data_IF_863326159384
#
_entry.id   IF_863326159384
#
_cell.length_a   1.000
_cell.length_b   1.000
_cell.length_c   1.000
_cell.angle_alpha   90.00
_cell.angle_beta   90.00
_cell.angle_gamma   90.00
#
_symmetry.space_group_name_H-M   'P 1'
#
loop_
_entity.id
_entity.type
_entity.pdbx_description
1 polymer ?
#
# COMPACT_ATOMS: atom_id res chain seq x y z
N UNK A 1 -25.87 -49.19 -6.28
CA UNK A 1 -26.66 -47.94 -5.26
C UNK A 1 -26.16 -48.79 -4.12
N UNK A 2 -25.32 -47.74 -3.25
CA UNK A 2 -24.47 -47.13 -1.98
C UNK A 2 -24.88 -46.12 -1.87
N UNK A 3 -25.69 -45.74 -0.83
CA UNK A 3 -26.03 -44.76 -0.46
C UNK A 3 -24.86 -44.70 0.82
N UNK A 4 -23.58 -43.67 1.16
CA UNK A 4 -22.78 -42.99 2.10
C UNK A 4 -22.94 -41.80 2.41
N UNK A 5 -23.98 -41.24 3.07
CA UNK A 5 -24.26 -39.97 3.53
C UNK A 5 -23.07 -40.08 4.73
N UNK A 6 -22.21 -38.98 4.44
CA UNK A 6 -20.69 -38.85 5.59
C UNK A 6 -20.92 -37.43 4.84
N UNK A 7 -21.70 -36.31 6.16
CA UNK A 7 -21.38 -34.87 6.33
C UNK A 7 -20.26 -34.68 7.21
N UNK A 8 -18.90 -34.16 6.25
CA UNK A 8 -18.49 -33.29 7.30
C UNK A 8 -17.83 -31.83 6.74
N UNK A 9 -19.03 -31.02 6.72
CA UNK A 9 -19.22 -29.31 6.86
C UNK A 9 -17.83 -29.27 7.49
N UNK A 10 -16.63 -28.76 6.94
CA UNK A 10 -15.04 -28.54 6.82
C UNK A 10 -15.50 -26.83 6.42
N UNK A 11 -15.97 -25.99 7.00
CA UNK A 11 -16.04 -24.80 6.89
C UNK A 11 -14.54 -24.24 7.37
N UNK A 12 -13.66 -24.43 6.52
CA UNK A 12 -12.50 -23.49 6.52
C UNK A 12 -12.53 -22.42 6.25
N UNK A 13 -13.35 -21.02 6.72
CA UNK A 13 -13.36 -20.06 6.66
C UNK A 13 -11.76 -19.91 6.25
N UNK A 14 -11.03 -19.92 5.37
CA UNK A 14 -10.09 -19.19 4.98
C UNK A 14 -10.70 -17.53 4.80
N UNK A 15 -9.71 -16.81 5.77
CA UNK A 15 -9.94 -15.88 5.76
C UNK A 15 -9.45 -15.03 4.59
N UNK A 16 -9.99 -14.63 3.51
CA UNK A 16 -9.35 -14.41 2.61
C UNK A 16 -9.08 -12.81 2.76
N UNK A 17 -7.29 -12.65 3.39
CA UNK A 17 -6.70 -11.48 3.70
C UNK A 17 -7.64 -10.61 2.03
N UNK A 18 -7.17 -8.88 1.92
CA UNK A 18 -7.76 -8.61 0.71
C UNK A 18 -6.93 -8.58 -0.25
N UNK A 19 -6.84 -8.35 -1.27
CA UNK A 19 -5.72 -8.66 -2.19
C UNK A 19 -4.89 -7.12 -2.25
N UNK A 20 -3.19 -7.93 -1.58
CA UNK A 20 -2.34 -6.39 -1.60
C UNK A 20 -2.02 -6.06 -2.75
N UNK A 21 -1.97 -4.52 -3.03
CA UNK A 21 -1.76 -3.58 -4.31
C UNK A 21 -0.98 -3.94 -4.99
N UNK A 22 -0.76 -3.90 -6.36
CA UNK A 22 0.24 -4.46 -6.87
C UNK A 22 0.77 -2.99 -7.38
N UNK A 23 2.49 -3.18 -6.32
CA UNK A 23 3.36 -2.23 -6.08
C UNK A 23 4.40 -2.63 -6.81
N UNK A 24 4.94 -1.75 -7.96
CA UNK A 24 4.69 -0.34 -8.35
C UNK A 24 3.30 -0.42 -9.11
N UNK A 25 2.65 0.60 -9.40
CA UNK A 25 1.57 0.46 -10.50
C UNK A 25 2.19 0.53 -11.57
N UNK A 26 1.76 -0.26 -12.64
CA UNK A 26 2.57 -0.10 -14.26
C UNK A 26 2.34 0.95 -14.76
N UNK A 27 3.59 1.33 -15.22
CA UNK A 27 3.67 2.58 -16.68
C UNK A 27 3.00 3.72 -15.91
N UNK A 28 3.00 4.03 -14.79
CA UNK A 28 2.26 5.17 -13.90
C UNK A 28 3.78 5.26 -12.61
N UNK A 29 3.68 6.51 -12.07
CA UNK A 29 4.55 7.10 -11.46
C UNK A 29 3.25 6.72 -10.01
N UNK A 30 4.43 6.03 -9.20
CA UNK A 30 3.44 5.22 -7.57
C UNK A 30 4.18 5.52 -6.51
N UNK A 31 3.06 5.79 -5.03
CA UNK A 31 3.46 6.05 -4.50
C UNK A 31 2.65 5.23 -3.68
N UNK A 32 3.76 4.64 -2.39
CA UNK A 32 3.14 3.41 -1.58
C UNK A 32 3.56 3.71 -0.26
N UNK A 33 2.26 3.81 0.92
CA UNK A 33 2.48 4.05 2.04
C UNK A 33 2.81 2.82 2.91
N UNK A 34 3.41 2.46 3.67
CA UNK A 34 3.38 1.53 3.80
C UNK A 34 3.29 1.36 5.53
N UNK A 35 2.13 0.99 6.40
CA UNK A 35 2.01 1.51 7.78
C UNK A 35 0.97 0.18 8.13
N UNK A 36 0.32 0.58 9.60
CA UNK A 36 -0.79 0.32 10.44
C UNK A 36 -1.85 1.07 10.30
N UNK A 37 -3.35 0.69 10.34
CA UNK A 37 -4.38 1.40 11.05
C UNK A 37 -4.52 1.96 12.66
N UNK A 38 -3.77 0.59 13.09
CA UNK A 38 -3.18 1.09 14.76
C UNK A 38 -2.62 2.03 14.98
N UNK A 39 -1.28 2.51 14.12
CA UNK A 39 -0.09 2.96 14.38
C UNK A 39 -0.29 4.72 14.46
N UNK A 40 -0.26 5.32 15.24
CA UNK A 40 -0.97 7.04 15.68
C UNK A 40 -0.24 8.03 14.08
N UNK A 41 1.24 7.59 14.08
CA UNK A 41 1.93 8.69 12.61
C UNK A 41 0.92 7.97 11.51
N UNK A 42 0.54 6.93 11.50
CA UNK A 42 0.11 6.26 10.40
C UNK A 42 -1.38 6.46 10.07
N UNK A 43 -2.27 6.80 11.84
CA UNK A 43 -3.75 7.45 11.39
C UNK A 43 -3.63 9.36 10.84
N UNK A 44 -2.30 9.64 11.43
CA UNK A 44 -1.88 11.00 10.78
C UNK A 44 -1.67 11.49 9.09
N UNK A 45 -1.38 10.20 8.49
CA UNK A 45 -1.30 9.84 6.90
C UNK A 45 -2.29 9.74 6.24
N UNK A 46 -3.06 8.67 6.91
CA UNK A 46 -4.88 8.52 6.70
C UNK A 46 -5.57 10.01 5.91
N UNK A 47 -5.98 10.79 6.27
CA UNK A 47 -6.54 12.33 5.67
C UNK A 47 -5.47 12.65 4.21
N UNK A 48 -4.25 12.54 4.51
CA UNK A 48 -3.21 13.17 3.52
C UNK A 48 -3.40 12.04 2.36
N UNK A 49 -3.65 10.97 2.14
CA UNK A 49 -3.26 9.97 1.49
C UNK A 49 -4.39 10.11 0.90
N UNK A 50 -6.18 9.46 1.23
CA UNK A 50 -7.11 10.02 0.91
C UNK A 50 -7.52 11.36 -0.14
N UNK A 51 -6.39 12.38 0.37
CA UNK A 51 -6.95 14.05 -0.77
C UNK A 51 -5.55 13.68 -1.59
N UNK A 52 -4.50 13.13 -1.65
CA UNK A 52 -3.41 12.79 -2.53
C UNK A 52 -4.00 11.38 -3.62
N UNK A 53 -4.70 10.89 -3.17
CA UNK A 53 -5.51 9.64 -3.97
C UNK A 53 -6.74 10.24 -5.00
N UNK A 54 -7.47 11.44 -4.24
CA UNK A 54 -8.43 12.09 -5.39
C UNK A 54 -7.99 13.21 -6.24
N UNK A 55 -6.25 13.60 -5.73
CA UNK A 55 -6.00 14.48 -6.69
C UNK A 55 -4.99 14.03 -8.00
N UNK A 56 -4.33 12.96 -7.55
CA UNK A 56 -3.65 12.20 -8.56
C UNK A 56 -4.14 11.05 -9.04
N UNK A 57 -5.90 11.08 -8.74
CA UNK A 57 -6.51 9.97 -9.55
C UNK A 57 -6.10 9.98 -11.48
N UNK A 58 -5.74 8.83 -12.00
CA UNK A 58 -5.48 9.08 -13.15
C UNK A 58 -4.09 9.51 -14.06
N UNK A 59 -3.24 10.27 -12.66
CA UNK A 59 -2.01 10.88 -12.96
C UNK A 59 -0.47 9.60 -12.09
N UNK A 60 -0.81 10.06 -10.93
CA UNK A 60 -0.26 8.63 -10.05
C UNK A 60 -1.21 7.42 -9.57
N UNK A 61 -0.27 6.68 -9.21
CA UNK A 61 -0.65 5.92 -7.77
C UNK A 61 -0.20 6.28 -6.96
N UNK A 62 -1.32 6.32 -5.65
CA UNK A 62 -1.00 6.47 -4.57
C UNK A 62 -2.01 5.47 -3.68
N UNK A 63 -0.98 4.39 -2.92
CA UNK A 63 -1.36 2.95 -2.55
C UNK A 63 -0.94 3.21 -0.80
N UNK A 64 -1.85 2.65 -0.40
CA UNK A 64 -1.43 2.08 1.21
C UNK A 64 -1.69 0.65 1.57
N UNK A 65 -0.65 0.34 2.45
CA UNK A 65 -0.46 -1.57 3.01
C UNK A 65 -0.09 -1.20 4.14
N UNK A 66 -1.07 -2.10 4.54
CA UNK A 66 -1.53 -2.17 6.49
C UNK A 66 -0.59 -3.49 6.15
N UNK A 67 0.61 -3.54 7.21
CA UNK A 67 1.74 -4.36 7.42
C UNK A 67 1.03 -5.34 8.52
N UNK A 68 -0.22 -5.10 9.63
CA UNK A 68 -0.94 -5.82 10.05
C UNK A 68 -1.65 -6.68 9.80
N UNK A 69 -2.55 -6.49 8.43
CA UNK A 69 -2.81 -6.61 7.65
C UNK A 69 -2.53 -8.18 6.51
N UNK A 70 -1.30 -7.47 6.19
CA UNK A 70 -0.16 -8.58 5.54
C UNK A 70 1.37 -8.24 5.93
N UNK A 71 1.26 -9.22 6.46
CA UNK A 71 2.55 -9.23 7.50
C UNK A 71 4.14 -9.52 6.75
N UNK A 72 3.93 -10.42 5.42
CA UNK A 72 5.06 -10.47 4.31
C UNK A 72 5.21 -9.31 4.43
N UNK A 73 4.50 -8.11 3.77
CA UNK A 73 4.52 -6.87 3.13
C UNK A 73 6.14 -5.79 3.64
N UNK A 74 6.26 -5.96 5.23
CA UNK A 74 6.70 -5.33 5.83
C UNK A 74 8.70 -5.68 5.54
N UNK A 75 8.63 -6.99 5.45
CA UNK A 75 9.89 -7.82 5.16
C UNK A 75 10.13 -7.71 3.69
N UNK A 76 9.30 -7.76 2.85
CA UNK A 76 9.34 -7.56 1.33
C UNK A 76 9.76 -6.23 0.92
N UNK A 77 9.26 -5.18 2.38
CA UNK A 77 10.29 -3.77 1.21
C UNK A 77 10.77 -3.44 2.52
N UNK A 78 11.76 -4.21 3.02
CA UNK A 78 12.92 -3.88 4.17
C UNK A 78 12.65 -2.88 5.32
N UNK A 79 11.04 -2.53 5.48
CA UNK A 79 10.38 -2.16 6.48
C UNK A 79 11.74 -2.08 7.84
N UNK A 80 12.16 -0.61 8.54
CA UNK A 80 12.77 -0.69 10.00
C UNK A 80 11.60 0.20 10.53
N UNK A 81 11.31 1.15 9.96
CA UNK A 81 10.09 1.89 10.37
C UNK A 81 8.63 2.15 10.00
N UNK A 82 7.98 2.13 10.93
CA UNK A 82 6.37 2.92 9.98
C UNK A 82 5.83 3.97 10.59
N UNK A 83 5.31 5.03 9.31
CA UNK A 83 5.00 4.25 8.30
C UNK A 83 6.31 4.59 7.15
N UNK A 84 6.03 4.35 6.11
CA UNK A 84 7.43 4.58 5.23
C UNK A 84 6.62 4.52 3.87
N UNK A 85 6.98 5.54 3.27
CA UNK A 85 6.71 6.14 1.75
C UNK A 85 7.44 6.05 0.76
N UNK A 86 7.11 5.11 -0.51
CA UNK A 86 8.16 4.49 -1.25
C UNK A 86 7.89 5.43 -2.56
N UNK A 87 8.56 6.01 -3.50
CA UNK A 87 8.39 6.12 -4.65
C UNK A 87 8.65 5.75 -5.63
N UNK A 88 7.98 5.92 -6.81
CA UNK A 88 8.66 4.71 -7.86
C UNK A 88 8.42 5.36 -9.10
N UNK A 89 9.34 5.66 -10.07
CA UNK A 89 9.22 6.49 -11.62
C UNK A 89 8.11 5.54 -12.35
N UNK A 90 7.77 5.94 -13.62
CA UNK A 90 6.71 5.08 -14.32
C UNK A 90 7.33 3.48 -14.79
N UNK A 91 9.28 3.35 -14.83
CA UNK A 91 9.60 2.50 -15.46
C UNK A 91 9.57 1.22 -14.04
N UNK A 92 8.83 1.51 -12.58
CA UNK A 92 8.53 0.87 -11.59
C UNK A 92 10.23 1.11 -10.69
N UNK A 93 10.92 2.12 -11.00
CA UNK A 93 12.39 1.85 -10.38
C UNK A 93 12.28 2.95 -8.95
N UNK A 94 12.32 2.37 -7.52
CA UNK A 94 12.16 3.21 -6.59
C UNK A 94 13.51 4.52 -6.74
N UNK A 95 12.65 5.61 -6.62
CA UNK A 95 13.49 6.86 -6.75
C UNK A 95 14.22 7.45 -5.41
N UNK A 96 12.25 7.09 -4.59
CA UNK A 96 13.26 8.12 -3.33
C UNK A 96 11.85 7.43 -1.90
N UNK A 97 12.61 7.39 -1.19
CA UNK A 97 12.09 6.81 0.16
C UNK A 97 12.06 7.71 1.34
N UNK A 98 10.99 8.06 2.76
CA UNK A 98 11.26 8.43 3.82
C UNK A 98 10.05 7.77 4.53
N UNK A 99 10.95 7.91 5.89
CA UNK A 99 10.78 6.77 7.13
C UNK A 99 10.33 7.83 8.04
N UNK A 100 8.94 7.51 8.43
CA UNK A 100 8.37 8.24 9.34
C UNK A 100 6.85 9.15 8.48
N UNK A 101 6.47 10.62 9.68
CA UNK A 101 5.37 11.00 8.70
C UNK A 101 5.82 12.30 7.64
N UNK A 102 4.80 12.49 7.02
CA UNK A 102 5.45 13.23 5.92
C UNK A 102 4.14 14.36 5.56
N UNK A 103 4.49 15.16 5.58
CA UNK A 103 3.65 16.33 5.03
C UNK A 103 3.56 16.28 3.74
N UNK A 104 2.05 16.30 3.59
CA UNK A 104 1.24 16.71 1.95
C UNK A 104 1.91 17.40 0.73
N UNK A 105 2.46 18.23 1.11
CA UNK A 105 3.37 18.89 0.58
C UNK A 105 4.36 18.99 -0.10
N UNK A 106 5.14 18.37 0.64
CA UNK A 106 6.57 17.26 0.46
C UNK A 106 6.06 15.80 -0.60
N UNK A 107 5.18 15.15 -0.05
CA UNK A 107 4.91 14.10 -1.32
C UNK A 107 4.41 14.89 -2.44
N UNK A 108 3.71 15.99 -2.59
CA UNK A 108 3.63 16.46 -3.85
C UNK A 108 4.36 16.85 -4.86
N UNK A 109 5.35 17.47 -4.06
CA UNK A 109 6.86 17.73 -4.63
C UNK A 109 7.34 16.75 -5.14
N UNK A 110 7.34 15.87 -4.55
CA UNK A 110 8.39 14.57 -5.16
C UNK A 110 6.92 13.76 -6.41
N UNK A 111 6.17 13.48 -6.19
CA UNK A 111 4.67 13.08 -7.62
C UNK A 111 4.99 14.16 -8.66
N UNK A 112 5.05 15.52 -8.32
CA UNK A 112 4.83 16.13 -9.20
C UNK A 112 6.11 16.18 -10.02
N UNK A 113 7.28 16.37 -9.84
CA UNK A 113 8.82 16.26 -10.02
C UNK A 113 8.76 14.74 -10.83
N UNK A 114 8.27 13.39 -10.53
CA UNK A 114 8.34 12.30 -10.94
C UNK A 114 7.33 12.27 -12.37
N UNK A 115 6.02 12.89 -12.36
CA UNK A 115 5.36 13.18 -13.31
C UNK A 115 5.46 13.68 -14.38
N UNK A 116 6.83 14.88 -14.54
CA UNK A 116 7.68 15.55 -15.45
C UNK A 116 8.44 14.90 -16.27
N UNK A 117 8.98 14.19 -15.17
CA UNK A 117 9.55 13.16 -15.65
C UNK A 117 9.28 12.47 -16.99
#
# INVERSE_FOLDING_TARGET
MCFALVIVLGAGVCFAASPVPEVPAKGMVTMVDIGAKACIPCKMMAPILEELEKEYQGKAAVLFIDVWEHRDQGAKFGLKLIPTQIFYDKEGKETYRHEGFMEKDAIREKLDKLLAQ
#
